data_IF_289791417004
#
_entry.id   IF_289791417004
#
_cell.length_a   1.000
_cell.length_b   1.000
_cell.length_c   1.000
_cell.angle_alpha   90.00
_cell.angle_beta   90.00
_cell.angle_gamma   90.00
#
_symmetry.space_group_name_H-M   'P 1'
#
loop_
_entity.id
_entity.type
_entity.pdbx_description
1 polymer ?
#
# COMPACT_ATOMS: atom_id res chain seq x y z
N UNK A 1 44.35 22.39 45.10
CA UNK A 1 44.11 21.87 45.08
C UNK A 1 43.18 22.24 44.22
N UNK A 2 42.84 21.76 44.14
CA UNK A 2 42.70 21.31 43.27
C UNK A 2 41.62 20.93 42.75
N UNK A 3 41.40 20.48 42.12
CA UNK A 3 40.93 19.81 41.68
C UNK A 3 40.34 19.90 41.16
N UNK A 4 39.75 19.89 40.51
CA UNK A 4 38.79 19.18 40.00
C UNK A 4 38.45 18.69 39.49
N UNK A 5 37.89 18.98 39.31
CA UNK A 5 37.14 18.78 38.30
C UNK A 5 36.62 17.69 37.68
N UNK A 6 36.42 17.35 37.53
CA UNK A 6 35.61 17.33 36.75
C UNK A 6 34.90 17.06 35.94
N UNK A 7 34.29 16.74 36.04
CA UNK A 7 33.94 16.31 35.23
C UNK A 7 33.35 16.26 34.35
N UNK A 8 33.25 15.89 33.73
CA UNK A 8 32.56 15.44 33.31
C UNK A 8 31.73 15.25 32.80
N UNK A 9 31.45 14.96 32.67
CA UNK A 9 30.82 14.46 31.79
C UNK A 9 29.83 14.02 31.17
N UNK A 10 29.26 13.98 31.08
CA UNK A 10 29.31 13.35 30.39
C UNK A 10 28.29 13.34 29.80
N UNK A 11 28.06 13.22 29.36
CA UNK A 11 27.64 12.85 28.76
C UNK A 11 26.97 12.54 28.19
N UNK A 12 26.42 12.02 27.55
CA UNK A 12 26.15 12.18 27.21
C UNK A 12 24.96 11.54 26.61
N UNK A 13 24.89 10.88 26.32
CA UNK A 13 23.86 10.58 25.44
C UNK A 13 23.88 10.56 24.89
N UNK A 14 23.53 10.27 24.79
CA UNK A 14 22.38 9.77 23.76
C UNK A 14 21.95 9.48 22.98
N UNK A 15 21.71 9.33 23.30
CA UNK A 15 20.57 9.38 22.35
C UNK A 15 20.21 8.53 21.55
N UNK A 16 20.46 8.43 21.59
CA UNK A 16 19.95 7.99 20.60
C UNK A 16 19.03 7.74 20.09
N UNK A 17 18.81 7.59 19.84
CA UNK A 17 17.81 6.92 19.61
C UNK A 17 16.97 6.72 19.14
N UNK A 18 16.47 6.80 18.86
CA UNK A 18 15.73 6.21 18.65
C UNK A 18 15.89 6.04 18.19
N UNK A 19 15.83 6.30 17.49
CA UNK A 19 15.54 6.10 16.80
C UNK A 19 14.93 5.74 16.05
N UNK A 20 14.53 5.45 16.21
CA UNK A 20 13.67 4.96 15.38
C UNK A 20 13.13 4.06 15.21
N UNK A 21 12.85 3.62 15.33
CA UNK A 21 12.76 3.26 15.23
C UNK A 21 11.45 2.86 14.58
N UNK A 22 11.27 2.83 14.62
CA UNK A 22 10.43 3.46 14.50
C UNK A 22 9.94 3.11 13.39
N UNK A 23 10.35 3.60 12.38
CA UNK A 23 9.78 2.98 11.08
C UNK A 23 9.75 1.61 10.76
N UNK A 24 10.19 0.96 11.58
CA UNK A 24 10.02 -0.37 11.41
C UNK A 24 8.78 -0.99 11.10
N UNK A 25 7.97 -0.43 12.56
CA UNK A 25 6.53 -0.93 11.94
C UNK A 25 6.14 -0.52 11.47
N UNK A 26 6.21 0.06 10.54
CA UNK A 26 5.32 -0.02 9.14
C UNK A 26 5.50 -1.00 8.10
N UNK A 27 6.21 -1.74 8.61
CA UNK A 27 6.27 -2.62 7.48
C UNK A 27 5.48 -3.88 7.55
N UNK A 28 5.36 -4.28 9.00
CA UNK A 28 4.57 -5.37 9.22
C UNK A 28 3.13 -4.91 9.07
N UNK A 29 2.71 -3.44 8.57
CA UNK A 29 1.28 -3.21 8.31
C UNK A 29 0.93 -3.42 6.52
N UNK A 30 2.20 -3.87 6.34
CA UNK A 30 2.01 -4.02 4.83
C UNK A 30 2.21 -5.45 4.08
N UNK A 31 2.33 -6.25 4.81
CA UNK A 31 1.72 -8.02 4.82
C UNK A 31 0.71 -8.21 3.93
N UNK A 32 0.51 -8.81 2.99
CA UNK A 32 -0.59 -8.95 2.21
C UNK A 32 -1.11 -10.54 3.15
N UNK A 33 -2.38 -9.73 2.99
CA UNK A 33 -3.56 -11.05 3.74
C UNK A 33 -4.31 -11.34 2.76
N UNK A 34 -4.07 -11.40 1.55
CA UNK A 34 -5.02 -11.36 0.68
C UNK A 34 -4.03 -12.47 -0.42
N UNK A 35 -2.79 -13.23 -0.15
CA UNK A 35 -2.04 -13.15 -1.18
C UNK A 35 -2.00 -12.43 -3.02
N UNK A 36 -1.78 -11.34 -2.41
CA UNK A 36 -0.95 -9.96 -3.63
C UNK A 36 -0.13 -9.35 -3.31
N UNK A 37 -0.56 -8.11 -3.54
CA UNK A 37 0.94 -7.22 -3.13
C UNK A 37 0.52 -5.79 -3.08
N UNK A 38 0.64 -5.90 -1.33
CA UNK A 38 0.21 -4.32 -0.58
C UNK A 38 1.24 -3.07 -1.31
N UNK A 39 -0.03 -2.54 -1.18
CA UNK A 39 1.24 -0.75 -1.34
C UNK A 39 -0.22 0.03 -0.50
N UNK A 40 0.52 1.18 0.11
CA UNK A 40 -0.20 2.02 0.90
C UNK A 40 0.23 3.40 0.64
N UNK A 41 -1.09 4.10 -0.11
CA UNK A 41 -1.28 5.51 -0.04
C UNK A 41 -1.97 6.31 0.86
N UNK A 42 -1.69 7.29 1.56
CA UNK A 42 -2.02 7.83 2.46
C UNK A 42 -2.43 7.49 3.85
N UNK A 43 -1.91 6.55 4.45
CA UNK A 43 -2.37 5.61 5.39
C UNK A 43 -3.36 4.57 4.86
N UNK A 44 -3.93 4.32 3.45
CA UNK A 44 -4.89 3.74 3.22
C UNK A 44 -4.25 2.19 2.31
N UNK A 45 -3.81 1.15 2.80
CA UNK A 45 -3.30 -0.32 1.92
C UNK A 45 -4.30 -0.53 1.35
N UNK A 46 -4.07 -0.70 -0.26
CA UNK A 46 -4.23 -1.24 -1.25
C UNK A 46 -3.38 -2.69 -1.51
N UNK A 47 -4.44 -3.65 -1.30
CA UNK A 47 -3.56 -5.00 -1.40
C UNK A 47 -4.40 -5.50 -3.29
N UNK A 48 -3.20 -5.55 -4.42
CA UNK A 48 -4.30 -6.20 -5.41
C UNK A 48 -3.44 -7.48 -5.52
N UNK A 49 -4.78 -8.31 -6.07
CA UNK A 49 -4.89 -10.11 -6.37
C UNK A 49 -5.01 -9.79 -7.93
N UNK A 50 -4.16 -10.04 -8.53
CA UNK A 50 -4.39 -9.75 -10.20
C UNK A 50 -4.09 -11.84 -10.83
N UNK A 51 -5.18 -11.23 -11.58
CA UNK A 51 -6.06 -12.83 -12.07
C UNK A 51 -5.88 -12.93 -13.60
N UNK A 52 -5.77 -13.62 -14.80
CA UNK A 52 -5.70 -12.96 -15.94
C UNK A 52 -7.34 -12.68 -15.91
N UNK A 53 -8.24 -13.41 -15.56
CA UNK A 53 -9.93 -12.60 -15.56
C UNK A 53 -10.05 -12.11 -14.43
N UNK A 54 -9.60 -11.46 -14.00
CA UNK A 54 -10.19 -10.57 -12.74
C UNK A 54 -9.07 -10.08 -11.45
N UNK A 55 -9.23 -8.93 -11.41
CA UNK A 55 -8.15 -8.39 -10.98
C UNK A 55 -9.18 -7.61 -9.35
N UNK A 56 -8.73 -8.02 -8.12
CA UNK A 56 -9.54 -7.54 -6.95
C UNK A 56 -8.89 -6.66 -5.82
N UNK A 57 -9.07 -5.81 -5.43
CA UNK A 57 -7.96 -4.93 -4.66
C UNK A 57 -8.75 -5.00 -3.31
N UNK A 58 -8.26 -4.97 -2.38
CA UNK A 58 -8.76 -5.15 -0.98
C UNK A 58 -8.36 -3.67 0.06
N UNK A 59 -9.30 -3.47 0.05
CA UNK A 59 -9.06 -2.26 0.75
C UNK A 59 -9.19 -2.07 2.78
N UNK A 60 -8.12 -1.50 3.18
CA UNK A 60 -7.60 -1.12 4.79
C UNK A 60 -7.45 -0.13 4.98
N UNK A 61 -7.44 0.11 6.26
CA UNK A 61 -7.40 1.32 7.08
C UNK A 61 -6.77 0.55 8.33
N UNK A 62 -5.36 1.08 8.40
CA UNK A 62 -4.49 0.81 9.46
C UNK A 62 -4.99 -0.91 10.81
N UNK A 63 -5.37 -1.92 8.91
CA UNK A 63 -5.21 -3.22 9.52
C UNK A 63 -7.16 -3.57 9.61
N UNK A 64 -8.26 -2.45 9.05
CA UNK A 64 -8.85 -2.67 9.50
C UNK A 64 -9.68 -2.48 8.09
N UNK A 65 -10.97 -3.24 7.80
CA UNK A 65 -11.07 -3.17 6.28
C UNK A 65 -12.34 -2.13 6.27
N UNK A 66 -12.25 -1.32 4.68
CA UNK A 66 -12.83 -0.17 4.46
C UNK A 66 -14.42 -0.81 3.65
N UNK A 67 -15.28 -0.41 4.09
CA UNK A 67 -16.66 -0.67 3.24
C UNK A 67 -16.54 0.03 1.87
N UNK A 68 -16.34 -0.67 0.74
CA UNK A 68 -16.11 -0.18 -0.83
C UNK A 68 -17.34 0.20 -1.22
N UNK A 69 -18.60 0.00 -0.62
CA UNK A 69 -19.41 0.52 -1.12
C UNK A 69 -19.35 2.18 -1.85
N UNK A 70 -19.98 2.39 -2.57
CA UNK A 70 -19.78 3.54 -3.62
C UNK A 70 -18.29 4.25 -3.98
N UNK A 71 -17.75 3.18 -3.65
CA UNK A 71 -16.29 3.13 -4.31
C UNK A 71 -16.17 3.04 -5.58
N UNK A 72 -15.47 4.20 -6.26
CA UNK A 72 -15.54 3.22 -8.10
C UNK A 72 -13.61 3.53 -8.24
N UNK A 73 -13.28 2.71 -9.17
CA UNK A 73 -11.90 3.21 -9.83
C UNK A 73 -11.90 2.49 -10.82
N UNK A 74 -10.54 2.59 -11.24
CA UNK A 74 -9.77 2.20 -12.94
C UNK A 74 -8.68 1.14 -12.33
N UNK A 75 -8.45 -0.09 -13.22
CA UNK A 75 -7.33 -0.44 -12.78
C UNK A 75 -7.08 -0.61 -14.91
N UNK A 76 -5.43 -0.16 -14.80
CA UNK A 76 -4.27 -0.38 -15.87
C UNK A 76 -3.64 -0.83 -15.65
N UNK A 77 -3.11 -1.70 -16.79
CA UNK A 77 -2.33 -2.93 -16.97
C UNK A 77 -1.16 -2.70 -17.82
N UNK A 78 -0.31 -2.81 -18.03
CA UNK A 78 1.10 -2.31 -19.03
C UNK A 78 2.25 -3.39 -18.99
N UNK A 79 2.53 -4.04 -20.11
CA UNK A 79 3.37 -5.21 -19.92
C UNK A 79 4.28 -4.71 -21.33
N UNK A 80 5.36 -3.98 -21.51
CA UNK A 80 5.84 -3.83 -22.65
C UNK A 80 4.59 -2.91 -23.17
N UNK A 81 4.00 -3.48 -24.95
CA UNK A 81 3.21 -2.42 -25.84
C UNK A 81 2.42 -3.17 -25.46
N UNK A 82 1.96 -3.89 -24.89
CA UNK A 82 0.66 -4.71 -24.22
C UNK A 82 -0.12 -3.87 -22.85
N UNK A 83 -1.60 -3.28 -23.32
CA UNK A 83 -2.31 -2.69 -22.59
C UNK A 83 -3.90 -2.88 -22.21
N UNK A 84 -4.03 -3.24 -21.06
CA UNK A 84 -5.54 -3.79 -20.93
C UNK A 84 -5.76 -2.77 -19.50
N UNK A 85 -7.38 -2.54 -19.29
CA UNK A 85 -8.17 -1.80 -18.30
C UNK A 85 -9.24 -2.41 -18.35
N UNK A 86 -9.59 -2.30 -16.99
CA UNK A 86 -10.53 -2.44 -16.28
C UNK A 86 -11.39 -1.39 -15.79
N UNK A 87 -12.74 -1.79 -15.38
CA UNK A 87 -13.30 -1.16 -14.34
C UNK A 87 -13.43 -1.41 -13.14
N UNK A 88 -12.94 -0.77 -11.70
CA UNK A 88 -13.49 -1.63 -10.10
C UNK A 88 -14.71 -1.19 -9.89
N UNK A 89 -15.33 -1.90 -9.38
CA UNK A 89 -16.44 -2.00 -9.03
C UNK A 89 -16.74 -2.61 -7.49
N UNK A 90 -17.34 -2.45 -6.59
CA UNK A 90 -17.45 -2.55 -5.27
C UNK A 90 -17.91 -3.67 -5.36
N UNK A 91 -17.20 -4.99 -4.76
CA UNK A 91 -17.68 -6.50 -4.64
C UNK A 91 -17.96 -6.81 -2.81
N UNK A 92 -18.53 -6.25 -1.93
CA UNK A 92 -18.70 -6.63 -1.20
C UNK A 92 -17.75 -6.11 0.09
N UNK A 93 -17.53 -6.45 1.19
CA UNK A 93 -16.93 -5.46 2.07
C UNK A 93 -15.85 -4.72 1.93
N UNK A 94 -14.59 -5.28 1.98
CA UNK A 94 -13.63 -4.54 1.35
C UNK A 94 -13.06 -4.22 0.23
N UNK A 95 -13.85 -5.39 -1.12
CA UNK A 95 -13.16 -5.37 -2.18
C UNK A 95 -13.81 -4.96 -3.13
N UNK A 96 -13.13 -4.48 -4.63
CA UNK A 96 -13.34 -4.10 -5.63
C UNK A 96 -12.86 -4.84 -6.91
N UNK A 97 -13.52 -4.96 -7.56
CA UNK A 97 -13.29 -6.06 -8.57
C UNK A 97 -13.37 -5.64 -10.01
N UNK A 98 -12.72 -5.67 -10.98
CA UNK A 98 -12.76 -5.53 -12.05
C UNK A 98 -12.77 -6.85 -13.11
N UNK A 99 -13.72 -7.03 -13.74
CA UNK A 99 -13.06 -8.91 -14.50
C UNK A 99 -12.95 -7.89 -16.23
N UNK A 100 -12.33 -8.57 -16.27
CA UNK A 100 -12.06 -8.64 -17.98
C UNK A 100 -10.79 -9.73 -18.53
N UNK A 101 -9.68 -9.31 -19.69
CA UNK A 101 -8.70 -9.98 -19.90
C UNK A 101 -7.41 -9.17 -19.50
N UNK A 102 -6.54 -9.75 -18.21
CA UNK A 102 -5.49 -8.78 -18.01
C UNK A 102 -4.32 -9.96 -18.40
N UNK A 103 -3.19 -9.20 -18.96
CA UNK A 103 -2.05 -9.76 -19.06
C UNK A 103 -1.26 -9.47 -17.38
N UNK A 104 -1.26 -10.42 -16.76
CA UNK A 104 -1.09 -10.69 -15.36
C UNK A 104 0.57 -11.13 -14.79
N UNK A 105 1.57 -11.00 -15.86
CA UNK A 105 2.92 -11.58 -16.10
C UNK A 105 3.67 -11.01 -15.17
N UNK A 106 4.84 -11.24 -14.67
CA UNK A 106 5.73 -10.62 -14.17
C UNK A 106 6.46 -9.79 -15.10
N UNK A 107 5.87 -8.87 -14.56
CA UNK A 107 6.84 -7.16 -15.00
C UNK A 107 5.88 -6.39 -15.68
N UNK A 108 4.79 -6.63 -15.39
CA UNK A 108 3.44 -5.62 -15.42
C UNK A 108 3.32 -4.74 -14.95
N UNK A 109 3.15 -3.23 -15.54
CA UNK A 109 2.95 -2.74 -14.10
C UNK A 109 1.60 -2.42 -14.31
N UNK A 110 0.96 -2.06 -12.91
CA UNK A 110 -0.64 -2.11 -12.26
C UNK A 110 -0.71 -0.44 -12.13
N UNK A 111 -1.67 0.06 -12.75
CA UNK A 111 -2.07 1.37 -11.97
C UNK A 111 -3.61 1.30 -11.52
N UNK A 112 -3.35 1.49 -9.87
CA UNK A 112 -5.07 1.88 -10.01
C UNK A 112 -5.49 3.17 -9.69
N UNK A 113 -6.52 3.93 -10.35
CA UNK A 113 -7.34 5.33 -9.69
C UNK A 113 -8.58 4.62 -9.17
N UNK A 114 -8.38 5.02 -7.60
CA UNK A 114 -9.55 4.63 -7.06
C UNK A 114 -10.45 5.92 -6.22
N UNK A 115 -11.43 5.74 -6.63
CA UNK A 115 -12.14 7.39 -5.38
C UNK A 115 -13.38 6.46 -4.86
N UNK A 116 -12.82 6.76 -3.27
CA UNK A 116 -13.70 5.81 -2.20
C UNK A 116 -14.83 7.17 -1.69
N UNK A 117 -16.12 6.50 -1.67
CA UNK A 117 -16.83 7.33 -1.33
C UNK A 117 -16.67 8.76 -0.15
N UNK A 118 -16.69 10.20 -0.64
CA UNK A 118 -16.76 11.11 0.07
C UNK A 118 -14.92 11.38 0.10
N UNK A 119 -14.28 10.73 -0.93
CA UNK A 119 -12.55 11.02 -0.41
C UNK A 119 -12.20 11.73 -1.93
N UNK A 120 -11.16 11.83 -1.93
CA UNK A 120 -10.71 12.39 -3.42
C UNK A 120 -9.47 10.99 -4.15
N UNK A 121 -9.52 11.08 -5.33
CA UNK A 121 -9.24 9.82 -5.60
C UNK A 121 -7.59 9.92 -5.54
N UNK A 122 -7.44 8.44 -5.41
CA UNK A 122 -5.91 7.70 -5.02
C UNK A 122 -5.20 7.31 -6.38
N UNK A 123 -4.22 7.59 -6.65
CA UNK A 123 -3.80 6.68 -7.36
C UNK A 123 -2.35 5.54 -6.75
N UNK A 124 -2.80 4.23 -7.78
CA UNK A 124 -1.41 3.55 -6.91
C UNK A 124 -1.02 2.42 -7.46
N UNK A 125 0.22 2.71 -7.62
CA UNK A 125 1.20 1.67 -8.55
C UNK A 125 1.86 0.65 -8.39
N UNK A 126 1.87 -0.20 -8.94
CA UNK A 126 2.45 -1.61 -8.71
C UNK A 126 3.04 -2.41 -9.38
N UNK A 127 4.03 -3.21 -9.02
CA UNK A 127 4.95 -3.68 -10.04
C UNK A 127 4.70 -5.33 -9.90
N UNK A 128 3.84 -6.14 -10.61
CA UNK A 128 3.86 -7.45 -10.87
C UNK A 128 4.64 -8.75 -10.62
N UNK A 129 5.18 -9.31 -9.98
CA UNK A 129 6.18 -10.51 -10.17
C UNK A 129 6.04 -11.63 -10.54
#
# INVERSE_FOLDING_TARGET
MNRTIAIIASCIALTALAQGKDGYKHGDEHKPKYGGIVKEVNEIQYELVAKPDIITVYVEDHGKKVDTKGATGKVSLRHGADRSEGTLVPAGDNRLEAKGKFNVSAGTTAILAVKRAGQSEETVRFALK
#
